data_IF_232620907192
#
_entry.id   IF_232620907192
#
_cell.length_a   1.000
_cell.length_b   1.000
_cell.length_c   1.000
_cell.angle_alpha   90.00
_cell.angle_beta   90.00
_cell.angle_gamma   90.00
#
_symmetry.space_group_name_H-M   'P 1'
#
loop_
_entity.id
_entity.type
_entity.pdbx_description
1 polymer ?
#
# COMPACT_ATOMS: atom_id res chain seq x y z
N UNK A 1 -16.18 -3.78 -8.75
CA UNK A 1 -14.57 -3.80 -8.89
C UNK A 1 -13.78 -3.52 -9.95
N UNK A 2 -12.88 -2.08 -9.99
CA UNK A 2 -12.44 -1.97 -10.81
C UNK A 2 -10.69 -1.99 -10.70
N UNK A 3 -10.22 -3.20 -11.57
CA UNK A 3 -8.58 -3.66 -11.85
C UNK A 3 -8.09 -2.71 -12.63
N UNK A 4 -7.07 -2.11 -12.02
CA UNK A 4 -6.08 -1.50 -13.12
C UNK A 4 -5.05 -2.49 -12.46
N UNK A 5 -4.34 -3.17 -14.05
CA UNK A 5 -2.88 -3.51 -14.22
C UNK A 5 -1.77 -3.07 -14.19
N UNK A 6 -0.74 -3.27 -13.44
CA UNK A 6 0.82 -3.16 -13.68
C UNK A 6 1.24 -4.31 -14.53
N UNK A 7 1.76 -3.79 -15.44
CA UNK A 7 2.43 -4.94 -16.36
C UNK A 7 4.01 -4.90 -16.04
N UNK A 8 4.41 -5.60 -15.69
CA UNK A 8 5.90 -5.87 -15.14
C UNK A 8 6.17 -7.50 -15.45
N UNK A 9 5.97 -7.74 -16.67
CA UNK A 9 6.01 -9.31 -16.98
C UNK A 9 5.60 -10.07 -15.89
N UNK A 10 6.57 -11.27 -15.44
CA UNK A 10 6.10 -12.17 -14.01
C UNK A 10 6.05 -11.39 -12.97
N UNK A 11 6.36 -10.25 -12.65
CA UNK A 11 6.11 -9.05 -11.59
C UNK A 11 4.85 -8.39 -11.46
N UNK A 12 4.10 -8.77 -12.66
CA UNK A 12 2.44 -8.20 -12.99
C UNK A 12 1.78 -8.06 -11.64
N UNK A 13 1.07 -6.87 -11.15
CA UNK A 13 -0.04 -7.43 -10.27
C UNK A 13 -0.86 -6.05 -10.25
N UNK A 14 -2.34 -6.81 -10.23
CA UNK A 14 -3.39 -5.72 -9.71
C UNK A 14 -3.70 -5.08 -8.57
N UNK A 15 -4.12 -4.13 -8.87
CA UNK A 15 -4.38 -2.72 -8.11
C UNK A 15 -6.58 -2.74 -8.21
N UNK A 16 -6.89 -3.27 -6.97
CA UNK A 16 -8.26 -3.51 -7.15
C UNK A 16 -8.99 -2.11 -6.52
N UNK A 17 -9.64 -0.93 -6.79
CA UNK A 17 -9.73 0.40 -6.15
C UNK A 17 -11.81 0.07 -6.11
N UNK A 18 -12.46 0.38 -5.20
CA UNK A 18 -13.72 0.16 -4.78
C UNK A 18 -13.97 0.70 -3.63
N UNK A 19 -15.09 1.43 -3.00
CA UNK A 19 -15.47 1.80 -2.13
C UNK A 19 -16.04 0.43 -0.97
N UNK A 20 -15.41 0.07 0.25
CA UNK A 20 -15.77 -1.15 0.95
C UNK A 20 -15.27 -2.24 0.82
N UNK A 21 -13.84 -2.09 0.03
CA UNK A 21 -13.17 -3.14 -0.24
C UNK A 21 -12.72 -3.56 0.76
N UNK A 22 -12.43 -3.47 2.18
CA UNK A 22 -12.05 -4.27 3.10
C UNK A 22 -12.54 -4.98 3.86
N UNK A 23 -14.24 -4.88 2.90
CA UNK A 23 -15.16 -6.08 3.73
C UNK A 23 -14.58 -7.64 2.78
N UNK A 24 -14.06 -7.03 1.57
CA UNK A 24 -14.07 -8.25 0.21
C UNK A 24 -12.73 -8.80 0.70
N UNK A 25 -11.65 -8.32 1.72
CA UNK A 25 -9.93 -8.81 1.13
C UNK A 25 -10.11 -10.48 1.42
N UNK A 26 -10.75 -10.93 2.32
CA UNK A 26 -10.61 -12.41 2.22
C UNK A 26 -11.29 -12.81 0.86
N UNK A 27 -11.94 -12.58 0.09
CA UNK A 27 -12.56 -13.21 -0.82
C UNK A 27 -11.77 -12.26 -1.98
N UNK A 28 -11.09 -11.35 -2.00
CA UNK A 28 -10.11 -11.33 -3.46
C UNK A 28 -8.74 -12.12 -3.00
N UNK A 29 -8.31 -12.35 -1.70
CA UNK A 29 -7.31 -12.98 -1.13
C UNK A 29 -7.49 -14.63 -1.75
N UNK A 30 -8.54 -14.95 -1.65
CA UNK A 30 -9.07 -16.56 -1.51
C UNK A 30 -8.42 -17.17 -2.30
N UNK A 31 -7.99 -17.25 -3.72
CA UNK A 31 -7.42 -17.95 -4.62
C UNK A 31 -6.11 -17.87 -3.70
N UNK A 32 -5.50 -17.15 -3.48
CA UNK A 32 -4.08 -17.36 -2.91
C UNK A 32 -3.73 -18.08 -1.61
N UNK A 33 -4.87 -18.43 -0.62
CA UNK A 33 -4.77 -19.30 0.38
C UNK A 33 -4.83 -20.67 0.30
N UNK A 34 -3.49 -21.13 0.53
CA UNK A 34 -3.22 -22.37 0.28
C UNK A 34 -3.11 -23.05 1.76
N UNK A 35 -3.34 -22.38 3.12
CA UNK A 35 -2.98 -22.86 4.42
C UNK A 35 -1.61 -22.09 4.92
N UNK A 36 -1.29 -21.44 4.13
CA UNK A 36 0.17 -20.51 4.26
C UNK A 36 -0.30 -19.00 5.80
N UNK A 37 1.01 -19.17 6.59
CA UNK A 37 0.91 -18.03 7.47
C UNK A 37 0.45 -16.89 6.84
N UNK A 38 -0.62 -15.54 7.13
CA UNK A 38 -0.58 -14.30 6.89
C UNK A 38 -0.28 -13.82 8.00
N UNK A 39 0.51 -12.28 7.88
CA UNK A 39 0.47 -11.46 8.61
C UNK A 39 0.05 -9.77 8.67
N UNK A 40 -0.82 -9.15 9.03
CA UNK A 40 -1.07 -8.23 9.13
C UNK A 40 -0.20 -7.11 10.13
N UNK A 41 0.60 -6.19 8.97
CA UNK A 41 1.52 -5.50 9.91
C UNK A 41 0.96 -3.80 9.48
N UNK A 42 0.26 -3.21 10.70
CA UNK A 42 -0.02 -1.88 10.60
C UNK A 42 0.25 -0.67 11.62
N UNK A 43 0.01 -0.09 12.15
CA UNK A 43 0.25 0.80 13.66
C UNK A 43 -1.11 0.66 14.43
N UNK A 44 -0.92 0.95 15.75
CA UNK A 44 -2.31 0.44 16.21
C UNK A 44 -3.14 0.84 16.66
N UNK A 45 -3.48 2.52 16.21
CA UNK A 45 -4.80 2.77 15.73
C UNK A 45 -5.03 2.69 14.33
N UNK A 46 -4.85 2.47 13.50
CA UNK A 46 -5.02 1.51 12.45
C UNK A 46 -5.42 0.11 12.77
N UNK A 47 -5.24 -0.54 12.87
CA UNK A 47 -5.29 -1.92 14.07
C UNK A 47 -6.82 -1.39 14.73
N UNK A 48 -7.06 -0.92 15.20
CA UNK A 48 -8.33 -0.46 16.56
C UNK A 48 -9.52 0.00 14.97
N UNK A 49 -9.08 0.60 14.14
CA UNK A 49 -10.07 1.04 12.96
C UNK A 49 -10.86 0.38 12.06
N UNK A 50 -9.98 -1.06 11.66
CA UNK A 50 -9.86 -1.84 10.95
C UNK A 50 -8.88 -2.61 10.86
N UNK A 51 -7.81 -2.84 11.44
CA UNK A 51 -6.98 -4.42 11.28
C UNK A 51 -7.94 -5.16 12.33
N UNK A 52 -8.17 -5.35 13.37
CA UNK A 52 -9.11 -6.21 14.15
C UNK A 52 -10.15 -7.12 13.40
N UNK A 53 -10.69 -6.26 12.64
CA UNK A 53 -11.69 -6.54 11.98
C UNK A 53 -11.35 -7.47 10.54
N UNK A 54 -9.79 -6.76 10.20
CA UNK A 54 -10.05 -7.60 9.40
C UNK A 54 -9.23 -8.74 9.38
N UNK A 55 -8.39 -9.01 10.33
CA UNK A 55 -7.73 -10.32 11.07
C UNK A 55 -8.91 -11.17 11.15
N UNK A 56 -10.39 -10.76 12.05
CA UNK A 56 -10.82 -11.59 12.32
C UNK A 56 -11.91 -12.48 10.96
N UNK A 57 -12.17 -11.15 10.17
CA UNK A 57 -12.68 -11.51 8.52
C UNK A 57 -11.68 -12.74 8.18
N UNK A 58 -10.29 -13.07 8.22
CA UNK A 58 -9.87 -13.66 7.31
C UNK A 58 -9.48 -14.99 8.14
N UNK A 59 -9.29 -15.36 9.34
CA UNK A 59 -9.99 -15.95 10.51
C UNK A 59 -11.06 -16.92 10.27
N UNK A 60 -12.40 -15.72 10.29
CA UNK A 60 -13.47 -16.71 9.62
C UNK A 60 -13.99 -17.10 8.58
N UNK A 61 -12.77 -16.76 7.58
CA UNK A 61 -12.45 -17.12 5.82
C UNK A 61 -11.86 -18.20 5.73
N UNK A 62 -11.21 -18.79 6.73
CA UNK A 62 -10.19 -19.90 6.65
C UNK A 62 -8.80 -19.59 6.73
N UNK A 63 -8.52 -18.00 6.79
CA UNK A 63 -6.49 -18.10 6.95
C UNK A 63 -6.23 -18.11 8.45
N UNK A 64 -5.15 -18.50 8.32
CA UNK A 64 -4.47 -18.45 9.54
C UNK A 64 -3.60 -17.40 9.47
N UNK A 65 -4.13 -16.23 10.16
CA UNK A 65 -3.55 -15.06 10.05
C UNK A 65 -3.21 -14.28 11.54
N UNK A 66 -2.19 -14.11 11.18
CA UNK A 66 -1.69 -12.74 12.65
C UNK A 66 -1.54 -11.61 12.23
N UNK A 67 -1.42 -10.65 13.55
CA UNK A 67 -0.77 -9.36 13.26
C UNK A 67 0.70 -9.23 13.99
N UNK A 68 1.05 -8.00 13.32
CA UNK A 68 1.88 -7.13 14.37
C UNK A 68 2.05 -5.45 14.01
N UNK A 69 2.21 -5.22 15.25
CA UNK A 69 1.64 -3.48 15.58
C UNK A 69 3.45 -2.59 15.20
N UNK A 70 3.34 -1.64 14.39
CA UNK A 70 4.55 -0.41 14.59
C UNK A 70 4.14 0.67 15.31
N UNK A 71 5.02 1.28 15.44
CA UNK A 71 5.03 2.47 16.17
C UNK A 71 4.39 3.68 15.19
N UNK A 72 3.89 4.85 15.94
CA UNK A 72 3.38 5.51 15.25
C UNK A 72 4.44 6.36 14.40
N UNK A 73 4.42 6.89 13.20
CA UNK A 73 5.07 7.95 12.36
C UNK A 73 6.29 7.24 11.64
N UNK A 74 7.02 7.92 11.33
CA UNK A 74 8.58 7.79 11.13
C UNK A 74 9.34 6.77 11.74
N UNK A 75 8.84 6.68 12.93
CA UNK A 75 9.66 6.05 14.01
C UNK A 75 9.63 4.56 13.84
N UNK A 76 8.60 4.25 12.76
CA UNK A 76 8.47 3.17 12.62
C UNK A 76 9.60 2.36 11.41
N UNK A 77 10.18 3.32 10.71
CA UNK A 77 11.14 3.18 9.72
C UNK A 77 12.09 3.28 10.04
N UNK A 78 12.61 2.14 11.66
CA UNK A 78 14.39 2.13 11.96
C UNK A 78 14.77 0.61 11.98
N UNK A 79 16.14 0.48 11.68
CA UNK A 79 17.02 -0.88 11.51
C UNK A 79 16.25 -1.92 12.94
N UNK A 80 15.85 -0.74 14.33
CA UNK A 80 15.14 -1.84 15.88
C UNK A 80 13.96 -2.12 15.36
N UNK A 81 13.16 -1.25 14.46
CA UNK A 81 11.45 -1.86 14.61
C UNK A 81 11.88 -2.80 13.13
N UNK A 82 12.69 -2.96 12.25
CA UNK A 82 12.78 -4.27 11.53
C UNK A 82 13.25 -5.48 11.99
N UNK A 83 14.04 -5.47 13.16
CA UNK A 83 14.57 -6.49 13.36
C UNK A 83 13.45 -6.82 14.87
N UNK A 84 12.85 -6.20 15.01
CA UNK A 84 11.79 -6.72 16.00
C UNK A 84 10.81 -7.35 15.27
N UNK A 85 10.40 -6.92 14.02
CA UNK A 85 9.66 -7.38 13.27
C UNK A 85 10.01 -8.69 12.54
N UNK A 86 11.25 -8.87 12.53
CA UNK A 86 11.63 -10.11 11.30
C UNK A 86 11.61 -11.35 12.87
N UNK A 87 11.91 -10.83 14.16
CA UNK A 87 12.06 -11.77 15.43
C UNK A 87 10.45 -12.23 15.59
N UNK A 88 9.56 -11.45 15.73
CA UNK A 88 8.28 -11.90 16.03
C UNK A 88 7.58 -12.85 14.96
N UNK A 89 7.99 -12.29 13.88
CA UNK A 89 7.50 -13.18 12.41
C UNK A 89 8.09 -14.83 12.71
N UNK A 90 9.20 -14.74 12.94
CA UNK A 90 9.80 -16.19 13.46
C UNK A 90 9.22 -16.73 14.66
N UNK A 91 8.96 -15.93 15.74
CA UNK A 91 7.82 -16.41 17.07
C UNK A 91 7.03 -17.00 16.37
N UNK A 92 5.92 -16.56 15.35
CA UNK A 92 4.71 -17.12 14.61
C UNK A 92 4.89 -18.61 14.07
N UNK A 93 6.23 -18.60 13.65
CA UNK A 93 7.04 -20.03 12.64
C UNK A 93 6.30 -19.77 11.43
N UNK A 94 6.22 -18.12 11.20
CA UNK A 94 6.89 -17.98 9.37
C UNK A 94 8.21 -18.60 8.60
N UNK A 95 7.22 -18.57 7.87
CA UNK A 95 8.49 -19.35 6.67
C UNK A 95 8.09 -18.79 5.27
N UNK A 96 9.29 -19.24 3.89
CA UNK A 96 9.18 -18.65 2.87
C UNK A 96 7.99 -18.69 2.15
N UNK A 97 6.56 -19.47 2.50
CA UNK A 97 5.24 -18.95 2.06
C UNK A 97 4.41 -18.05 2.81
N UNK A 98 4.59 -17.57 4.24
CA UNK A 98 4.12 -16.46 4.65
C UNK A 98 3.90 -15.16 3.68
N UNK A 99 2.50 -14.92 3.81
CA UNK A 99 2.29 -13.59 3.05
C UNK A 99 1.84 -12.35 4.28
N UNK A 100 2.69 -11.10 3.49
CA UNK A 100 2.16 -10.00 4.37
C UNK A 100 1.24 -9.12 4.21
N UNK A 101 0.53 -8.49 4.48
CA UNK A 101 -0.81 -7.81 4.41
C UNK A 101 0.14 -6.66 4.99
N UNK A 102 0.17 -5.24 4.25
CA UNK A 102 0.84 -4.05 4.97
C UNK A 102 -0.62 -3.12 4.80
N UNK A 103 -1.43 -2.61 6.44
CA UNK A 103 -2.47 -1.80 6.62
C UNK A 103 -2.11 -0.92 7.06
N UNK A 104 -1.81 0.07 6.31
CA UNK A 104 -1.82 1.56 6.46
C UNK A 104 -1.17 2.71 5.38
N UNK A 105 -0.60 3.57 5.78
CA UNK A 105 0.27 4.65 4.70
C UNK A 105 1.63 3.90 4.22
N UNK A 106 1.90 4.98 4.02
CA UNK A 106 3.54 5.17 3.05
C UNK A 106 4.47 4.32 4.03
N UNK A 107 4.50 4.95 5.10
CA UNK A 107 5.31 4.07 6.24
C UNK A 107 5.67 2.61 6.42
N UNK A 108 4.25 2.40 6.82
CA UNK A 108 3.84 1.14 6.81
C UNK A 108 3.87 -0.13 5.32
N UNK A 109 3.59 0.58 4.25
CA UNK A 109 4.00 -0.17 3.16
C UNK A 109 5.62 0.09 2.31
N UNK A 110 6.32 0.82 2.90
CA UNK A 110 8.00 1.13 3.12
C UNK A 110 8.40 0.12 3.74
N UNK A 111 7.95 -0.07 5.14
CA UNK A 111 8.09 -1.51 6.28
C UNK A 111 7.95 -2.52 5.88
N UNK A 112 6.80 -2.61 5.67
CA UNK A 112 6.50 -4.07 5.16
C UNK A 112 6.83 -4.87 4.24
N UNK A 113 6.57 -4.09 2.39
CA UNK A 113 7.71 -4.32 1.43
C UNK A 113 9.13 -4.37 1.55
N UNK A 114 9.82 -3.46 2.51
CA UNK A 114 11.13 -4.38 2.93
C UNK A 114 11.62 -5.53 3.63
N UNK A 115 10.77 -5.20 4.45
CA UNK A 115 10.38 -6.94 5.19
C UNK A 115 10.52 -8.39 4.40
N UNK A 116 9.04 -8.12 3.35
CA UNK A 116 8.85 -8.95 2.75
C UNK A 116 9.74 -9.23 1.31
N UNK A 117 10.78 -8.51 1.25
CA UNK A 117 11.93 -8.51 0.07
C UNK A 117 13.29 -9.02 0.76
N UNK A 118 12.94 -8.79 2.34
CA UNK A 118 14.58 -9.78 3.10
C UNK A 118 13.84 -11.04 3.61
N UNK A 119 12.83 -10.79 4.63
CA UNK A 119 12.37 -12.52 5.11
C UNK A 119 12.76 -13.07 4.13
N UNK A 120 13.05 -14.30 4.42
CA UNK A 120 13.93 -15.38 4.21
C UNK A 120 14.29 -15.35 2.42
N UNK A 121 14.74 -14.16 1.83
CA UNK A 121 15.41 -13.65 0.65
C UNK A 121 14.34 -13.55 -0.26
N UNK A 122 12.98 -13.22 0.40
CA UNK A 122 11.61 -12.77 -0.89
C UNK A 122 10.73 -13.83 -0.16
N UNK A 123 9.34 -12.99 0.17
CA UNK A 123 8.53 -13.29 0.49
C UNK A 123 7.12 -12.73 -0.17
N UNK A 124 5.67 -13.32 -0.37
CA UNK A 124 4.50 -12.28 -1.27
C UNK A 124 3.87 -11.37 -0.10
N UNK A 125 3.50 -10.30 -0.34
CA UNK A 125 3.23 -9.26 0.62
C UNK A 125 1.90 -8.31 -0.74
N UNK A 126 1.04 -7.91 -0.21
CA UNK A 126 -0.21 -7.15 -0.50
C UNK A 126 0.10 -5.92 0.08
N UNK A 127 -0.41 -4.61 -0.19
CA UNK A 127 -0.60 -3.45 -0.12
C UNK A 127 -2.11 -3.03 0.03
N UNK A 128 -2.32 -2.40 0.95
CA UNK A 128 -3.62 -1.97 1.78
C UNK A 128 -3.44 -0.37 2.20
N UNK A 129 -3.30 0.62 1.29
CA UNK A 129 -3.21 1.78 1.51
C UNK A 129 -4.19 2.62 2.18
N UNK A 130 -4.03 3.36 3.39
CA UNK A 130 -4.90 4.02 4.12
C UNK A 130 -4.78 5.55 4.20
N UNK A 131 -4.19 5.98 3.31
CA UNK A 131 -3.66 7.49 3.11
C UNK A 131 -3.84 7.92 1.93
N UNK A 132 -4.82 8.89 1.43
CA UNK A 132 -4.62 9.22 -0.08
C UNK A 132 -3.39 9.05 -1.02
N UNK A 133 -2.15 9.53 -0.19
CA UNK A 133 -0.84 9.98 -0.73
C UNK A 133 -0.28 8.26 -1.20
N UNK A 134 -0.36 7.39 -0.09
CA UNK A 134 0.14 5.90 0.05
C UNK A 134 -0.86 5.25 -1.04
N UNK A 135 -2.62 5.48 -1.40
CA UNK A 135 -3.16 4.78 -2.28
C UNK A 135 -2.64 5.40 -4.14
N UNK A 136 -2.33 6.44 -4.09
CA UNK A 136 -2.16 7.06 -5.63
C UNK A 136 -0.69 7.24 -5.98
N UNK A 137 0.30 7.13 -4.64
CA UNK A 137 1.67 7.23 -4.90
C UNK A 137 2.74 6.09 -4.35
N UNK A 138 2.34 5.84 -3.14
CA UNK A 138 3.92 5.17 -2.84
C UNK A 138 3.65 3.59 -2.56
N UNK A 139 1.82 3.19 -2.79
CA UNK A 139 1.89 1.80 -2.91
C UNK A 139 2.08 1.19 -4.40
N UNK A 140 2.26 1.70 -5.23
CA UNK A 140 2.49 1.66 -6.71
C UNK A 140 3.90 2.00 -7.30
N UNK A 141 4.62 1.20 -7.80
CA UNK A 141 6.21 1.12 -8.27
C UNK A 141 7.42 0.66 -7.32
N UNK A 142 7.18 -0.52 -5.89
CA UNK A 142 7.76 -1.00 -5.34
C UNK A 142 8.67 -0.86 -4.79
N UNK A 143 8.75 0.50 -4.45
CA UNK A 143 10.04 1.48 -3.65
C UNK A 143 9.67 0.87 -2.27
N UNK A 144 10.63 0.14 -1.71
CA UNK A 144 10.71 0.19 -0.07
C UNK A 144 11.69 0.32 0.76
N UNK A 145 11.70 0.61 1.94
CA UNK A 145 12.89 0.82 2.75
C UNK A 145 13.07 1.12 4.03
N UNK A 146 13.88 1.70 5.11
CA UNK A 146 13.65 2.01 6.23
C UNK A 146 15.26 3.38 6.29
N UNK A 147 14.71 3.83 7.16
CA UNK A 147 16.02 5.02 7.91
C UNK A 147 16.67 4.45 8.27
N UNK A 148 18.24 4.98 8.07
CA UNK A 148 19.14 4.71 9.00
C UNK A 148 19.92 6.34 9.67
N UNK A 149 20.71 6.47 10.84
CA UNK A 149 21.26 7.50 11.14
C UNK A 149 21.70 8.80 10.12
N UNK A 150 22.43 7.91 9.24
CA UNK A 150 22.62 9.10 7.94
C UNK A 150 21.79 9.23 6.83
N UNK A 151 20.58 8.94 6.79
CA UNK A 151 19.22 9.25 6.45
C UNK A 151 18.09 8.32 5.94
N UNK A 152 17.17 9.08 5.98
CA UNK A 152 15.57 8.89 5.10
C UNK A 152 15.62 8.00 3.72
N UNK A 153 14.89 6.44 3.46
CA UNK A 153 15.16 6.13 2.67
C UNK A 153 16.63 5.42 1.79
N UNK A 154 17.23 5.19 2.50
CA UNK A 154 18.86 4.56 2.32
C UNK A 154 19.58 3.38 2.25
N UNK A 155 18.37 2.89 3.01
CA UNK A 155 18.01 1.41 3.23
C UNK A 155 16.91 0.80 2.38
N UNK A 156 16.69 0.02 1.67
CA UNK A 156 15.62 -0.91 0.91
C UNK A 156 15.94 -1.60 -0.24
N UNK A 157 14.80 -1.78 -1.07
CA UNK A 157 14.91 -2.51 -2.16
C UNK A 157 13.71 -2.39 -3.21
N UNK A 158 13.84 -2.59 -4.15
CA UNK A 158 12.78 -2.35 -5.42
C UNK A 158 12.00 -3.56 -5.35
N UNK A 159 10.33 -4.23 -4.53
CA UNK A 159 10.27 -4.95 -4.35
C UNK A 159 8.61 -4.65 -4.87
N UNK A 160 7.89 -5.88 -5.87
CA UNK A 160 6.99 -5.54 -6.30
C UNK A 160 5.70 -6.40 -5.52
N UNK A 161 4.66 -5.76 -4.78
CA UNK A 161 3.65 -6.06 -4.08
C UNK A 161 2.69 -7.62 -5.34
N UNK A 162 2.36 -8.29 -4.77
CA UNK A 162 1.19 -9.15 -5.33
C UNK A 162 -0.57 -8.79 -5.74
N UNK A 163 -0.58 -7.66 -5.07
CA UNK A 163 -1.63 -6.82 -5.25
C UNK A 163 -1.63 -5.55 -4.41
N UNK A 164 -2.23 -4.78 -4.67
CA UNK A 164 -2.99 -3.52 -4.24
C UNK A 164 -4.62 -3.22 -3.94
N UNK A 165 -4.78 -2.98 -2.77
CA UNK A 165 -6.43 -3.23 -2.20
C UNK A 165 -6.63 -1.98 -2.00
N UNK A 166 -7.22 -1.13 -2.78
CA UNK A 166 -7.43 0.47 -2.23
C UNK A 166 -8.87 0.47 -1.98
N UNK A 167 -9.47 0.88 -0.84
CA UNK A 167 -10.57 1.37 -0.39
C UNK A 167 -10.89 2.38 0.05
N UNK A 168 -11.25 3.26 -1.27
CA UNK A 168 -12.04 4.98 -0.72
C UNK A 168 -12.53 5.50 0.73
N UNK A 169 -13.02 4.70 1.10
CA UNK A 169 -13.85 4.88 2.58
C UNK A 169 -13.04 5.18 3.52
N UNK A 170 -12.07 4.32 3.54
CA UNK A 170 -10.75 4.59 4.77
C UNK A 170 -10.56 6.21 4.87
N UNK A 171 -10.75 6.77 3.91
CA UNK A 171 -10.36 8.33 3.65
C UNK A 171 -11.35 8.90 4.58
N UNK A 172 -12.49 8.51 4.83
CA UNK A 172 -13.43 9.43 6.40
C UNK A 172 -12.90 9.66 7.17
N UNK A 173 -11.57 8.72 7.54
CA UNK A 173 -11.21 8.88 8.89
C UNK A 173 -9.75 9.32 9.16
N UNK A 174 -9.59 9.84 8.09
CA UNK A 174 -7.95 10.65 7.96
C UNK A 174 -8.27 12.26 8.19
N UNK A 175 -7.05 12.01 8.72
CA UNK A 175 -7.02 13.73 9.57
C UNK A 175 -7.62 14.86 7.63
N UNK A 176 -7.89 15.82 7.92
CA UNK A 176 -8.63 16.45 6.54
C UNK A 176 -6.79 17.14 5.81
N UNK A 177 -5.92 17.55 6.88
CA UNK A 177 -4.68 17.58 6.44
C UNK A 177 -3.80 17.00 5.76
N UNK A 178 -3.99 15.36 5.78
CA UNK A 178 -3.40 13.88 5.50
C UNK A 178 -3.90 14.27 3.95
N UNK A 179 -5.31 14.51 3.94
CA UNK A 179 -6.06 14.39 2.97
C UNK A 179 -5.78 15.25 1.76
N UNK A 180 -5.68 16.57 2.05
CA UNK A 180 -4.74 17.62 1.31
C UNK A 180 -3.87 17.38 1.19
N UNK A 181 -2.58 16.76 1.69
CA UNK A 181 -1.53 16.03 1.68
C UNK A 181 -1.20 15.45 0.35
N UNK A 182 -2.24 14.32 0.20
CA UNK A 182 -2.54 13.50 -0.73
C UNK A 182 -2.86 14.17 -2.04
N UNK A 183 -3.60 14.88 -2.26
CA UNK A 183 -4.48 15.61 -3.20
C UNK A 183 -2.96 16.37 -4.37
N UNK A 184 -2.03 16.82 -3.05
CA UNK A 184 -0.97 17.25 -4.06
C UNK A 184 -0.47 16.12 -5.11
N UNK A 185 -0.33 15.35 -4.92
CA UNK A 185 -0.38 14.26 -6.17
C UNK A 185 -1.09 13.57 -7.08
N UNK A 186 -2.65 13.57 -6.15
CA UNK A 186 -3.38 14.02 -7.52
C UNK A 186 -3.35 14.85 -8.41
N UNK A 187 -3.37 16.17 -8.14
CA UNK A 187 -3.26 17.38 -9.00
C UNK A 187 -1.64 17.06 -9.69
N UNK A 188 -0.37 16.43 -9.08
CA UNK A 188 0.69 16.50 -10.35
C UNK A 188 0.50 14.94 -11.13
N UNK A 189 -0.21 14.72 -10.75
CA UNK A 189 -0.70 13.91 -12.09
C UNK A 189 -1.11 14.47 -13.60
N UNK A 190 -2.12 15.07 -13.12
CA UNK A 190 -3.15 15.64 -13.90
C UNK A 190 -1.84 16.68 -14.76
N UNK A 191 -1.17 17.64 -13.83
CA UNK A 191 0.10 18.61 -14.18
C UNK A 191 0.92 18.07 -15.13
N UNK A 192 1.22 16.76 -15.33
CA UNK A 192 2.43 16.14 -15.73
C UNK A 192 1.95 14.97 -17.11
N UNK A 193 1.05 14.86 -17.01
CA UNK A 193 0.39 13.53 -17.76
C UNK A 193 -1.02 13.70 -18.25
N UNK A 194 -2.16 13.97 -17.32
CA UNK A 194 -3.11 14.18 -18.26
C UNK A 194 -3.70 15.52 -17.70
N UNK A 195 -4.22 16.64 -18.78
CA UNK A 195 -4.89 17.64 -18.62
C UNK A 195 -6.33 17.56 -18.40
N UNK A 196 -6.59 16.51 -19.47
CA UNK A 196 -8.54 16.51 -18.92
C UNK A 196 -8.34 16.18 -17.39
N UNK A 197 -7.98 15.56 -17.00
CA UNK A 197 -7.59 15.05 -15.46
C UNK A 197 -7.75 16.37 -14.33
N UNK A 198 -6.58 17.08 -15.28
CA UNK A 198 -6.35 18.62 -14.14
C UNK A 198 -7.38 18.98 -14.06
N UNK A 199 -7.98 19.17 -15.44
CA UNK A 199 -9.32 20.13 -15.63
C UNK A 199 -10.42 19.65 -14.59
N UNK A 200 -10.54 18.18 -14.40
CA UNK A 200 -11.82 17.69 -13.67
C UNK A 200 -11.10 17.54 -12.08
N UNK A 201 -9.89 17.88 -11.34
CA UNK A 201 -9.52 18.00 -10.61
C UNK A 201 -9.87 19.17 -10.08
N UNK A 202 -9.73 20.16 -11.24
CA UNK A 202 -9.77 22.35 -10.60
C UNK A 202 -11.44 22.10 -10.28
N UNK A 203 -12.40 21.13 -11.28
CA UNK A 203 -14.21 21.61 -11.10
C UNK A 203 -14.14 20.59 -9.84
N UNK A 204 -13.61 19.46 -9.38
CA UNK A 204 -13.73 19.01 -8.02
C UNK A 204 -13.69 19.46 -6.68
N UNK A 205 -12.47 20.23 -6.93
CA UNK A 205 -12.01 21.02 -5.91
C UNK A 205 -12.85 22.55 -5.62
N UNK A 206 -13.69 22.73 -6.71
CA UNK A 206 -14.81 23.99 -6.20
C UNK A 206 -15.67 23.30 -4.91
N UNK A 207 -15.70 22.27 -4.55
CA UNK A 207 -16.72 21.30 -3.27
C UNK A 207 -15.99 20.24 -2.72
N UNK A 208 -14.64 20.32 -2.07
CA UNK A 208 -14.00 19.29 -1.49
C UNK A 208 -14.79 18.23 -0.33
N UNK A 209 -16.11 18.86 -0.19
CA UNK A 209 -16.93 17.66 0.49
C UNK A 209 -17.90 16.54 -0.81
N UNK A 210 -18.23 17.06 -1.87
CA UNK A 210 -18.01 16.23 -3.11
C UNK A 210 -17.09 15.67 -3.33
N UNK A 211 -15.65 15.67 -3.33
CA UNK A 211 -14.68 15.30 -3.99
C UNK A 211 -14.96 13.94 -4.34
N UNK A 212 -15.05 12.96 -5.47
CA UNK A 212 -14.87 11.98 -6.26
C UNK A 212 -13.79 11.06 -6.14
N UNK A 213 -13.22 10.91 -4.10
CA UNK A 213 -12.00 10.29 -4.35
C UNK A 213 -11.82 8.59 -4.93
N UNK A 214 -12.59 8.05 -5.60
CA UNK A 214 -12.93 6.68 -5.98
C UNK A 214 -12.07 7.32 -7.07
N UNK A 215 -12.80 7.99 -7.73
CA UNK A 215 -12.27 8.35 -9.34
C UNK A 215 -11.19 9.22 -9.60
N UNK A 216 -10.93 9.95 -8.52
CA UNK A 216 -9.01 10.29 -8.78
C UNK A 216 -8.45 9.64 -8.53
N UNK A 217 -8.58 8.75 -7.20
CA UNK A 217 -7.39 7.53 -7.03
C UNK A 217 -7.45 6.71 -8.02
N UNK A 218 -8.54 6.09 -8.76
CA UNK A 218 -8.47 4.90 -10.17
C UNK A 218 -7.28 6.06 -11.32
N UNK A 219 -7.54 7.01 -11.33
CA UNK A 219 -7.04 8.21 -12.53
C UNK A 219 -5.48 8.20 -12.01
N UNK A 220 -5.26 8.39 -11.42
CA UNK A 220 -4.01 8.40 -10.28
C UNK A 220 -3.12 7.30 -10.44
N UNK A 221 -3.49 5.92 -10.04
CA UNK A 221 -3.47 4.62 -10.24
C UNK A 221 -3.19 4.36 -11.78
N UNK A 222 -4.06 4.49 -12.43
CA UNK A 222 -3.56 4.41 -14.18
C UNK A 222 -2.52 5.01 -14.03
N UNK A 223 -2.43 6.18 -14.05
CA UNK A 223 -1.36 6.55 -14.72
C UNK A 223 -0.09 6.65 -14.32
N UNK A 224 0.10 5.99 -12.88
CA UNK A 224 1.42 5.86 -12.16
C UNK A 224 1.62 4.03 -12.59
N UNK A 225 0.86 3.38 -12.56
CA UNK A 225 1.21 1.99 -13.64
C UNK A 225 1.21 2.09 -14.64
N UNK A 226 1.04 3.40 -15.42
CA UNK A 226 0.88 3.26 -16.97
C UNK A 226 3.04 3.79 -16.65
N UNK A 227 3.24 4.80 -16.25
CA UNK A 227 4.46 5.06 -15.96
C UNK A 227 5.46 4.35 -15.80
N UNK A 228 5.07 3.40 -14.42
CA UNK A 228 6.02 2.26 -14.12
C UNK A 228 6.03 1.40 -14.69
N UNK A 229 5.05 0.76 -15.18
CA UNK A 229 5.27 -0.50 -16.39
C UNK A 229 6.35 -0.12 -17.27
N UNK A 230 6.31 1.55 -18.03
CA UNK A 230 7.65 1.77 -19.06
C UNK A 230 8.93 2.07 -18.60
N UNK A 231 9.07 2.14 -16.99
CA UNK A 231 10.49 2.75 -15.92
C UNK A 231 10.27 1.96 -14.67
N UNK A 232 10.68 0.78 -14.21
CA UNK A 232 10.43 0.05 -13.04
C UNK A 232 11.09 0.39 -12.38
N UNK A 233 12.52 0.07 -12.84
CA UNK A 233 14.15 0.87 -11.84
C UNK A 233 14.19 1.73 -11.94
N UNK A 234 13.32 3.15 -12.58
CA UNK A 234 13.93 4.35 -12.35
C UNK A 234 15.13 4.96 -13.07
N UNK A 235 14.91 4.46 -14.06
CA UNK A 235 16.35 4.34 -15.51
C UNK A 235 15.97 6.10 -16.21
N UNK A 236 14.82 6.63 -16.06
CA UNK A 236 14.27 7.76 -16.72
C UNK A 236 13.04 8.75 -16.20
N UNK A 237 12.33 7.83 -16.88
CA UNK A 237 10.84 8.69 -17.05
C UNK A 237 10.26 8.85 -15.64
N UNK A 238 10.52 8.10 -14.71
CA UNK A 238 9.88 7.78 -13.33
C UNK A 238 10.42 9.46 -12.40
N UNK A 239 11.08 10.38 -13.28
CA UNK A 239 12.05 11.63 -12.50
C UNK A 239 11.07 12.54 -12.71
N UNK A 240 9.58 12.43 -13.63
CA UNK A 240 8.62 13.30 -13.57
C UNK A 240 7.97 13.03 -12.70
N UNK A 241 7.81 12.25 -11.72
CA UNK A 241 6.73 12.12 -10.40
C UNK A 241 7.85 12.68 -9.37
#
# INVERSE_FOLDING_TARGET
MNTIQVNLEERSYPIHVESGLLNHVPSILSDNNEGQKWIVISQYRLMELFGFDLVNNLKASGFDCEFITLPIGEAAKSLNEFSRVISQMVEFSCDRKTNILALGGGVVGDVAGFLSSTFMRGIDYYQIPTTLLAMVDSSIGGKTGINIAEGKNLVGSIYQPQGVIVDPDVLQTLPQEEVFSGLGEVIKYGAIWDKAFLIDISTWLENIDSFPFEDAIRKSCKIKAEVVSKDEREGDLRRIL
#
